data_IF_808033184246
#
_entry.id   IF_808033184246
#
_cell.length_a   1.000
_cell.length_b   1.000
_cell.length_c   1.000
_cell.angle_alpha   90.00
_cell.angle_beta   90.00
_cell.angle_gamma   90.00
#
_symmetry.space_group_name_H-M   'P 1'
#
loop_
_entity.id
_entity.type
_entity.pdbx_description
1 polymer ?
#
# COMPACT_ATOMS: atom_id res chain seq x y z
N UNK A 1 -9.84 18.14 -10.48
CA UNK A 1 -8.42 17.82 -9.84
C UNK A 1 -8.28 16.43 -10.59
N UNK A 2 -6.66 16.75 -11.40
CA UNK A 2 -6.20 15.43 -12.45
C UNK A 2 -5.50 14.75 -11.18
N UNK A 3 -5.74 13.29 -11.09
CA UNK A 3 -5.20 12.22 -10.47
C UNK A 3 -3.74 12.49 -10.10
N UNK A 4 -2.89 12.23 -9.22
CA UNK A 4 -1.95 12.46 -8.99
C UNK A 4 -0.95 10.96 -8.67
N UNK A 5 0.01 11.21 -9.41
CA UNK A 5 0.92 9.67 -9.40
C UNK A 5 2.25 10.21 -8.97
N UNK A 6 2.76 9.34 -8.08
CA UNK A 6 3.96 9.27 -6.99
C UNK A 6 4.61 7.52 -7.32
N UNK A 7 6.10 7.63 -7.67
CA UNK A 7 6.83 6.37 -7.68
C UNK A 7 7.17 6.29 -6.08
N UNK A 8 6.43 5.19 -5.99
CA UNK A 8 6.63 4.13 -4.53
C UNK A 8 7.31 3.00 -4.38
N UNK A 9 8.44 2.66 -4.09
CA UNK A 9 9.22 1.61 -3.46
C UNK A 9 8.49 1.02 -2.73
N UNK A 10 8.50 -0.27 -2.66
CA UNK A 10 7.78 -1.70 -1.52
C UNK A 10 8.87 -2.36 -1.70
N UNK A 11 9.50 -2.42 -0.31
CA UNK A 11 10.31 -3.44 0.21
C UNK A 11 9.77 -4.76 1.25
N UNK A 12 10.71 -5.51 1.08
CA UNK A 12 10.26 -6.37 2.16
C UNK A 12 11.19 -6.20 3.59
N UNK A 13 10.37 -5.74 4.21
CA UNK A 13 11.55 -5.99 5.70
C UNK A 13 12.55 -6.74 6.67
N UNK A 14 12.33 -7.70 6.13
CA UNK A 14 13.30 -8.95 6.27
C UNK A 14 14.53 -9.13 5.44
N UNK A 15 14.09 -8.90 4.13
CA UNK A 15 15.31 -8.49 3.14
C UNK A 15 15.25 -7.37 2.12
N UNK A 16 15.81 -6.34 2.12
CA UNK A 16 15.39 -5.19 1.68
C UNK A 16 15.97 -5.33 0.36
N UNK A 17 16.93 -6.39 0.11
CA UNK A 17 17.41 -6.40 -1.26
C UNK A 17 16.09 -6.91 -2.29
N UNK A 18 15.02 -7.37 -1.44
CA UNK A 18 13.52 -7.80 -2.78
C UNK A 18 12.54 -6.13 -2.40
N UNK A 19 12.50 -5.73 -3.75
CA UNK A 19 11.95 -4.48 -3.65
C UNK A 19 11.23 -4.64 -4.85
N UNK A 20 9.80 -3.97 -5.22
CA UNK A 20 9.32 -3.74 -6.23
C UNK A 20 8.71 -2.16 -6.17
N UNK A 21 9.32 -1.46 -7.63
CA UNK A 21 8.85 0.16 -7.85
C UNK A 21 7.63 0.11 -8.36
N UNK A 22 6.58 0.80 -8.30
CA UNK A 22 5.29 1.15 -8.88
C UNK A 22 5.14 2.44 -8.70
N UNK A 23 4.06 2.66 -9.74
CA UNK A 23 3.48 3.77 -9.73
C UNK A 23 2.11 3.83 -9.44
N UNK A 24 2.02 4.82 -8.02
CA UNK A 24 1.07 4.73 -7.38
C UNK A 24 0.20 5.96 -7.69
N UNK A 25 -1.13 5.97 -7.18
CA UNK A 25 -2.44 6.84 -7.46
C UNK A 25 -2.42 7.26 -5.60
N UNK A 26 -2.02 8.70 -5.76
CA UNK A 26 -2.30 9.47 -4.83
C UNK A 26 -3.93 9.47 -4.09
N UNK A 27 -4.24 8.44 -3.13
CA UNK A 27 -5.80 8.34 -2.41
C UNK A 27 -5.76 8.64 -1.37
N UNK A 28 -6.62 10.21 -1.31
CA UNK A 28 -6.56 10.50 0.07
C UNK A 28 -7.76 10.16 0.63
N UNK A 29 -8.90 9.35 0.01
CA UNK A 29 -9.61 8.46 0.53
C UNK A 29 -9.41 6.76 1.25
N UNK A 30 -8.17 6.69 0.54
CA UNK A 30 -7.39 5.07 1.21
C UNK A 30 -6.33 5.56 2.46
N UNK A 31 -6.95 4.81 3.68
CA UNK A 31 -6.50 4.62 4.98
C UNK A 31 -5.05 4.06 4.89
N UNK A 32 -4.48 2.86 4.78
CA UNK A 32 -3.74 2.28 4.45
C UNK A 32 -3.38 2.25 2.79
N UNK A 33 -2.19 1.93 2.25
CA UNK A 33 -1.80 1.84 1.09
C UNK A 33 -2.10 0.46 0.27
N UNK A 34 -2.49 0.49 -0.80
CA UNK A 34 -2.84 -1.01 -1.74
C UNK A 34 -1.65 -1.23 -2.88
N UNK A 35 -1.28 -2.51 -2.98
CA UNK A 35 -0.64 -3.19 -3.82
C UNK A 35 -1.30 -4.38 -4.68
N UNK A 36 -1.01 -4.63 -5.94
CA UNK A 36 -1.55 -6.11 -6.08
C UNK A 36 -0.84 -7.38 -5.79
N UNK A 37 -1.76 -8.42 -4.82
CA UNK A 37 -0.99 -9.55 -4.62
C UNK A 37 -0.01 -9.76 -5.03
N UNK A 38 0.24 -9.85 -6.64
CA UNK A 38 1.01 -10.42 -7.38
C UNK A 38 2.62 -9.96 -7.19
N UNK A 39 2.67 -8.81 -6.89
CA UNK A 39 3.97 -7.56 -6.51
C UNK A 39 4.25 -7.90 -5.43
N UNK A 40 3.82 -8.06 -4.17
CA UNK A 40 3.88 -8.56 -2.90
C UNK A 40 4.72 -9.68 -2.58
N UNK A 41 4.08 -10.97 -3.68
CA UNK A 41 4.31 -12.19 -3.39
C UNK A 41 5.59 -12.16 -4.27
N UNK A 42 5.98 -11.02 -5.35
CA UNK A 42 7.35 -11.46 -5.88
C UNK A 42 8.43 -10.80 -5.21
N UNK A 43 8.29 -10.33 -4.38
CA UNK A 43 9.23 -9.76 -3.43
C UNK A 43 9.49 -10.42 -2.00
N UNK A 44 8.25 -11.29 -1.88
CA UNK A 44 8.20 -12.79 -0.39
C UNK A 44 8.19 -12.03 0.58
N UNK A 45 6.60 -10.91 0.21
CA UNK A 45 5.86 -10.43 1.31
C UNK A 45 4.72 -11.44 1.24
N UNK A 46 3.99 -11.91 2.65
CA UNK A 46 2.91 -13.01 2.50
C UNK A 46 1.91 -12.35 3.41
N UNK A 47 0.79 -12.36 3.35
CA UNK A 47 -0.40 -12.14 3.75
C UNK A 47 -0.10 -12.21 5.48
N UNK A 48 -0.36 -11.68 6.72
CA UNK A 48 0.02 -11.45 7.28
C UNK A 48 -0.95 -11.33 8.79
N UNK A 49 -1.94 -10.67 8.34
CA UNK A 49 -3.05 -10.63 8.70
C UNK A 49 -4.53 -10.23 7.70
N UNK A 50 -5.85 -10.18 8.09
CA UNK A 50 -6.75 -9.55 7.22
C UNK A 50 -7.29 -8.30 8.16
N UNK A 51 -7.35 -6.94 7.28
CA UNK A 51 -8.12 -6.16 8.04
C UNK A 51 -9.93 -6.52 7.64
N UNK A 52 -10.57 -5.99 8.30
CA UNK A 52 -12.05 -6.24 7.97
C UNK A 52 -13.18 -4.75 7.86
N UNK A 53 -13.18 -4.87 6.66
CA UNK A 53 -14.43 -2.91 6.17
C UNK A 53 -15.28 -3.58 6.37
N UNK A 54 -16.42 -2.47 7.31
CA UNK A 54 -17.85 -2.54 6.78
C UNK A 54 -18.07 -1.44 5.92
N UNK A 55 -19.09 -2.37 4.40
CA UNK A 55 -19.16 -1.49 3.55
C UNK A 55 -20.54 -0.50 4.02
N UNK A 56 -21.03 0.22 3.54
CA UNK A 56 -22.18 1.58 3.46
C UNK A 56 -23.50 0.05 3.25
N UNK A 57 -23.71 -0.42 2.48
CA UNK A 57 -24.68 -1.93 2.76
C UNK A 57 -25.06 -2.30 4.03
N UNK A 58 -23.86 -2.62 4.87
CA UNK A 58 -23.41 -3.39 6.41
C UNK A 58 -23.00 -4.46 5.62
N UNK A 59 -22.42 -4.84 4.71
CA UNK A 59 -21.60 -6.34 4.10
C UNK A 59 -20.34 -6.05 5.06
N UNK A 60 -19.29 -6.81 5.05
CA UNK A 60 -18.32 -7.05 5.66
C UNK A 60 -17.26 -7.34 4.38
N UNK A 61 -16.39 -6.81 4.40
CA UNK A 61 -14.80 -6.56 3.11
C UNK A 61 -13.51 -7.00 3.98
N UNK A 62 -13.25 -8.63 3.35
CA UNK A 62 -12.09 -8.87 4.56
C UNK A 62 -10.84 -8.65 3.72
N UNK A 63 -10.01 -8.11 3.71
CA UNK A 63 -8.54 -8.16 3.14
C UNK A 63 -7.69 -8.40 3.54
N UNK A 64 -6.30 -9.27 2.90
CA UNK A 64 -5.24 -9.16 3.37
C UNK A 64 -4.20 -7.92 3.55
N UNK A 65 -3.68 -8.22 4.82
CA UNK A 65 -2.59 -7.48 4.77
C UNK A 65 -1.21 -7.45 4.83
N UNK A 66 -0.04 -6.86 5.07
CA UNK A 66 1.00 -6.90 5.53
C UNK A 66 2.01 -5.96 6.11
N UNK A 67 2.84 -5.65 6.26
CA UNK A 67 4.03 -4.81 7.05
C UNK A 67 4.96 -4.52 5.79
N UNK A 68 4.88 -3.65 5.46
CA UNK A 68 6.78 -3.53 4.54
C UNK A 68 7.19 -2.13 5.08
N UNK A 69 8.51 -1.91 4.13
CA UNK A 69 8.94 -0.28 3.98
C UNK A 69 8.52 -0.05 2.73
N UNK A 70 8.09 1.66 2.67
CA UNK A 70 7.83 2.45 1.88
C UNK A 70 8.41 3.08 1.39
N UNK A 71 8.79 3.48 0.43
CA UNK A 71 9.85 4.64 0.17
C UNK A 71 9.18 5.58 -1.11
N UNK A 72 9.21 6.58 -0.84
CA UNK A 72 8.52 8.02 -2.09
C UNK A 72 9.02 9.34 -1.42
N UNK A 73 9.19 9.82 -2.61
CA UNK A 73 9.91 11.42 -2.73
C UNK A 73 11.25 11.35 -1.37
N UNK A 74 12.33 10.21 -1.95
CA UNK A 74 13.56 10.28 -0.85
C UNK A 74 13.22 9.85 0.60
N UNK A 75 12.01 9.56 1.08
CA UNK A 75 11.62 9.06 2.49
C UNK A 75 11.29 7.63 2.99
N UNK A 76 11.75 7.30 4.05
CA UNK A 76 11.09 5.93 4.07
C UNK A 76 10.43 5.52 5.19
N UNK A 77 9.53 4.93 4.95
CA UNK A 77 8.48 4.84 6.23
C UNK A 77 8.32 3.23 6.42
N UNK A 78 7.52 2.87 7.54
CA UNK A 78 6.79 1.50 7.33
C UNK A 78 5.48 1.96 7.78
N UNK A 79 4.75 0.69 6.63
CA UNK A 79 3.29 0.67 7.23
C UNK A 79 2.83 -0.28 6.58
N UNK A 80 1.42 -0.47 6.60
CA UNK A 80 0.37 -1.42 6.57
C UNK A 80 -0.05 -1.48 4.80
N UNK A 81 0.13 -2.60 4.36
CA UNK A 81 -0.09 -2.99 2.72
C UNK A 81 -1.21 -3.91 2.54
N UNK A 82 -2.14 -3.05 2.16
CA UNK A 82 -3.50 -3.89 1.75
C UNK A 82 -3.05 -5.08 0.36
N UNK A 83 -3.34 -6.34 -0.01
CA UNK A 83 -3.40 -6.95 -1.23
C UNK A 83 -4.67 -6.78 -1.68
N UNK A 84 -4.06 -5.94 -3.05
CA UNK A 84 -5.19 -5.68 -4.08
C UNK A 84 -5.36 -6.85 -5.17
N UNK A 85 -6.21 -7.16 -5.30
CA UNK A 85 -6.66 -7.78 -6.67
C UNK A 85 -5.28 -7.56 -8.06
N UNK A 86 -5.41 -8.93 -8.59
CA UNK A 86 -4.67 -8.49 -9.65
C UNK A 86 -5.10 -7.32 -10.94
N UNK A 87 -4.41 -6.86 -10.86
CA UNK A 87 -4.37 -5.66 -12.26
C UNK A 87 -5.17 -4.12 -11.53
N UNK A 88 -5.52 -4.39 -10.26
CA UNK A 88 -5.78 -3.11 -9.75
C UNK A 88 -4.81 -2.06 -9.61
N UNK A 89 -5.42 -0.44 -10.06
CA UNK A 89 -4.07 0.30 -9.80
C UNK A 89 -3.52 0.52 -8.35
N UNK A 90 -1.93 0.34 -8.36
CA UNK A 90 -1.64 0.77 -6.86
C UNK A 90 -2.19 2.09 -6.58
N UNK A 91 -2.55 2.04 -4.86
CA UNK A 91 -2.89 3.43 -4.13
C UNK A 91 -1.88 3.61 -3.14
N UNK A 92 -1.50 4.55 -2.76
CA UNK A 92 -0.63 5.79 -2.06
C UNK A 92 -1.56 6.26 -0.72
N UNK A 93 -2.19 5.28 0.22
CA UNK A 93 -3.05 5.95 0.85
C UNK A 93 -2.00 7.07 2.28
N UNK A 94 -3.35 8.03 2.57
CA UNK A 94 -3.12 9.16 3.67
C UNK A 94 -1.80 8.38 4.48
N UNK A 95 -2.23 7.33 5.40
CA UNK A 95 -0.88 6.75 6.99
C UNK A 95 0.23 7.15 5.95
N UNK A 96 0.59 6.83 5.02
CA UNK A 96 2.06 7.13 4.30
C UNK A 96 2.30 8.24 3.83
N UNK A 97 1.73 9.04 3.18
CA UNK A 97 1.75 10.31 3.33
C UNK A 97 1.94 11.07 4.48
N UNK A 98 0.94 10.97 5.34
CA UNK A 98 1.05 11.35 6.75
C UNK A 98 2.74 11.53 7.56
N UNK A 99 2.99 9.80 7.29
CA UNK A 99 4.58 9.38 8.00
C UNK A 99 5.35 10.28 7.90
N UNK A 100 5.38 10.92 6.13
CA UNK A 100 6.37 11.79 5.54
C UNK A 100 6.43 13.13 5.87
N UNK A 101 5.64 13.66 6.51
CA UNK A 101 5.12 14.97 6.91
C UNK A 101 3.83 16.05 5.64
N UNK A 102 3.59 15.33 4.96
CA UNK A 102 2.37 15.22 4.08
C UNK A 102 1.17 15.59 4.77
N UNK A 103 0.61 16.84 4.89
CA UNK A 103 -0.52 17.01 5.72
C UNK A 103 -1.71 16.92 4.35
N UNK A 104 -2.90 16.89 4.50
CA UNK A 104 -3.83 16.62 3.65
C UNK A 104 -4.89 16.96 3.93
#
# INVERSE_FOLDING_TARGET
MGAIHVTVTIRNPADPDRAWEGLFLVDTGATDSLVPRPHLEAIGLQPRSERIYELADGSELRMDITVAEIEFMGEIVGGTIIYGEPGVEPLLGVTALESVGIEI
#
